data_IF_974327749631
#
_entry.id   IF_974327749631
#
_cell.length_a   1.000
_cell.length_b   1.000
_cell.length_c   1.000
_cell.angle_alpha   90.00
_cell.angle_beta   90.00
_cell.angle_gamma   90.00
#
_symmetry.space_group_name_H-M   'P 1'
#
loop_
_entity.id
_entity.type
_entity.pdbx_description
1 polymer ?
#
# COMPACT_ATOMS: atom_id res chain seq x y z
N UNK A 1 -28.50 -40.83 -0.32
CA UNK A 1 -29.11 -40.35 0.64
C UNK A 1 -29.13 -38.68 0.65
N UNK A 2 -30.44 -37.84 0.90
CA UNK A 2 -30.61 -36.76 0.49
C UNK A 2 -30.13 -35.44 1.50
N UNK A 3 -28.99 -34.78 0.96
CA UNK A 3 -28.83 -33.88 2.05
C UNK A 3 -29.88 -32.85 2.60
N UNK A 4 -30.54 -32.99 3.89
CA UNK A 4 -31.21 -32.07 4.31
C UNK A 4 -30.97 -30.94 4.47
N UNK A 5 -30.74 -29.98 3.83
CA UNK A 5 -30.71 -29.09 3.85
C UNK A 5 -31.76 -27.85 5.07
N UNK A 6 -30.70 -27.75 6.11
CA UNK A 6 -31.95 -27.07 7.10
C UNK A 6 -31.60 -25.22 7.24
N UNK A 7 -32.83 -24.55 6.99
CA UNK A 7 -32.88 -23.72 7.56
C UNK A 7 -31.71 -23.01 8.38
N UNK A 8 -30.74 -21.75 8.20
CA UNK A 8 -29.44 -21.38 9.42
C UNK A 8 -30.47 -20.19 10.29
N UNK A 9 -30.11 -20.61 11.43
CA UNK A 9 -30.02 -19.50 12.35
C UNK A 9 -29.46 -19.62 13.51
N UNK A 10 -29.12 -18.70 14.85
CA UNK A 10 -28.00 -18.62 15.65
C UNK A 10 -27.95 -19.41 16.27
N UNK A 11 -28.43 -20.57 16.51
CA UNK A 11 -27.77 -22.07 16.80
C UNK A 11 -27.42 -22.91 16.33
N UNK A 12 -27.68 -23.20 15.16
CA UNK A 12 -26.82 -24.30 14.21
C UNK A 12 -26.32 -23.75 12.81
N UNK A 13 -25.14 -22.09 13.12
CA UNK A 13 -24.27 -22.78 12.93
C UNK A 13 -22.99 -22.84 12.86
N UNK A 14 -22.20 -23.50 12.32
CA UNK A 14 -20.33 -24.29 12.54
C UNK A 14 -19.69 -22.78 13.16
N UNK A 15 -19.10 -23.24 14.11
CA UNK A 15 -18.20 -22.22 15.35
C UNK A 15 -16.83 -21.89 13.68
N UNK A 16 -16.86 -20.71 13.85
CA UNK A 16 -15.52 -20.48 12.87
C UNK A 16 -14.50 -19.40 13.21
N UNK A 17 -13.24 -19.51 13.44
CA UNK A 17 -12.60 -18.69 14.61
C UNK A 17 -11.81 -18.30 13.34
N UNK A 18 -11.15 -16.85 13.90
CA UNK A 18 -10.46 -15.60 13.12
C UNK A 18 -8.95 -17.11 12.47
N UNK A 19 -8.55 -17.59 13.54
CA UNK A 19 -7.55 -18.42 13.58
C UNK A 19 -7.93 -19.39 12.08
N UNK A 20 -8.97 -20.17 12.03
CA UNK A 20 -8.93 -20.99 10.87
C UNK A 20 -8.85 -20.51 9.53
N UNK A 21 -9.59 -19.14 9.72
CA UNK A 21 -9.63 -18.25 8.42
C UNK A 21 -8.34 -17.44 7.71
N UNK A 22 -7.36 -17.54 9.10
CA UNK A 22 -5.83 -17.37 8.64
C UNK A 22 -5.11 -18.38 7.83
N UNK A 23 -5.19 -19.52 8.75
CA UNK A 23 -4.72 -21.19 8.24
C UNK A 23 -5.20 -21.42 6.82
N UNK A 24 -6.82 -21.55 6.54
CA UNK A 24 -7.34 -21.48 4.82
C UNK A 24 -6.52 -21.03 4.14
N UNK A 25 -6.52 -19.46 4.40
CA UNK A 25 -6.03 -18.72 3.66
C UNK A 25 -4.57 -19.07 3.24
N UNK A 26 -3.80 -19.48 4.30
CA UNK A 26 -2.11 -19.67 4.09
C UNK A 26 -2.08 -21.05 3.06
N UNK A 27 -2.95 -21.54 3.18
CA UNK A 27 -2.84 -23.05 2.55
C UNK A 27 -3.47 -22.78 1.06
N UNK A 28 -4.60 -21.88 0.75
CA UNK A 28 -5.28 -21.84 -0.56
C UNK A 28 -4.55 -21.60 -1.47
N UNK A 29 -4.48 -22.29 -2.36
CA UNK A 29 -3.92 -21.54 -3.81
C UNK A 29 -4.42 -20.34 -4.69
N UNK A 30 -6.16 -20.59 -4.09
CA UNK A 30 -6.74 -19.64 -4.70
C UNK A 30 -6.72 -18.25 -3.74
N UNK A 31 -6.39 -18.13 -2.85
CA UNK A 31 -6.32 -17.16 -2.03
C UNK A 31 -4.47 -16.37 -1.51
N UNK A 32 -4.04 -17.14 -1.55
CA UNK A 32 -2.56 -17.19 -1.32
C UNK A 32 -1.80 -16.90 -2.29
N UNK A 33 -2.59 -16.17 -4.04
CA UNK A 33 -1.41 -15.56 -5.30
C UNK A 33 -1.43 -14.29 -4.60
N UNK A 34 0.37 -14.06 -4.88
CA UNK A 34 0.95 -13.14 -4.35
C UNK A 34 0.75 -12.08 -4.67
N UNK A 35 0.03 -11.47 -5.93
CA UNK A 35 -0.53 -10.50 -6.81
C UNK A 35 -1.89 -9.95 -6.33
N UNK A 36 -2.50 -10.75 -5.28
CA UNK A 36 -3.71 -10.43 -4.66
C UNK A 36 -3.79 -10.55 -3.26
N UNK A 37 -3.00 -11.04 -2.96
CA UNK A 37 -2.73 -11.55 -1.43
C UNK A 37 -3.09 -9.98 -0.35
N UNK A 38 -4.17 -10.19 0.36
CA UNK A 38 -4.74 -9.00 1.46
C UNK A 38 -5.85 -8.35 1.32
N UNK A 39 -6.03 -7.81 -0.56
CA UNK A 39 -6.78 -6.82 -1.19
C UNK A 39 -8.24 -7.47 -0.73
N UNK A 40 -8.68 -8.86 -1.26
CA UNK A 40 -9.80 -9.36 -1.20
C UNK A 40 -10.08 -9.58 0.19
N UNK A 41 -9.36 -9.92 1.27
CA UNK A 41 -9.65 -10.03 2.88
C UNK A 41 -10.05 -8.30 3.17
N UNK A 42 -9.60 -7.52 2.85
CA UNK A 42 -9.97 -6.19 3.18
C UNK A 42 -11.54 -5.68 2.63
N UNK A 43 -11.31 -5.99 1.76
CA UNK A 43 -12.82 -5.87 1.03
C UNK A 43 -13.60 -6.63 1.72
N UNK A 44 -13.36 -7.87 2.16
CA UNK A 44 -14.73 -8.79 2.60
C UNK A 44 -14.78 -8.32 3.25
N UNK A 45 -13.56 -8.32 4.49
CA UNK A 45 -13.97 -8.28 5.88
C UNK A 45 -14.77 -6.81 6.46
N UNK A 46 -15.18 -5.98 5.55
CA UNK A 46 -15.83 -4.53 5.97
C UNK A 46 -17.32 -5.57 6.90
N UNK A 47 -17.13 -4.83 8.10
CA UNK A 47 -18.29 -4.85 8.84
C UNK A 47 -20.26 -4.83 8.26
N UNK A 48 -20.09 -3.16 7.73
CA UNK A 48 -21.43 -3.00 6.69
C UNK A 48 -21.34 -4.05 5.44
N UNK A 49 -20.42 -4.33 5.20
CA UNK A 49 -20.05 -5.60 4.11
C UNK A 49 -20.46 -7.10 4.44
N UNK A 50 -20.29 -7.00 5.76
CA UNK A 50 -20.89 -8.39 6.87
C UNK A 50 -22.11 -8.70 6.32
N UNK A 51 -22.72 -7.33 7.28
CA UNK A 51 -23.84 -7.61 7.76
C UNK A 51 -24.75 -7.42 6.87
N UNK A 52 -24.23 -7.00 5.35
CA UNK A 52 -25.92 -6.56 4.30
C UNK A 52 -25.69 -7.53 3.37
N UNK A 53 -24.56 -7.97 3.11
CA UNK A 53 -24.71 -8.55 1.26
C UNK A 53 -25.16 -10.10 1.19
N UNK A 54 -24.75 -10.85 2.90
CA UNK A 54 -25.33 -12.43 3.20
C UNK A 54 -26.81 -12.67 3.30
N UNK A 55 -26.95 -13.33 2.69
CA UNK A 55 -28.91 -14.08 3.24
C UNK A 55 -29.13 -15.35 2.61
N UNK A 56 -30.18 -16.04 2.53
CA UNK A 56 -30.46 -17.63 2.45
C UNK A 56 -29.47 -18.07 2.77
N UNK A 57 -29.14 -17.97 4.15
CA UNK A 57 -28.46 -18.96 4.45
C UNK A 57 -28.62 -20.45 4.91
N UNK A 58 -27.51 -21.73 4.37
CA UNK A 58 -28.24 -22.99 5.09
C UNK A 58 -27.13 -23.67 5.39
N UNK A 59 -27.91 -24.69 5.82
CA UNK A 59 -26.65 -25.69 6.39
C UNK A 59 -26.64 -27.03 6.43
N UNK A 60 -26.35 -27.66 6.36
CA UNK A 60 -26.23 -29.61 5.64
C UNK A 60 -25.18 -30.14 6.44
N UNK A 61 -25.62 -30.87 7.45
CA UNK A 61 -24.49 -31.69 8.11
C UNK A 61 -24.29 -33.41 7.62
N UNK A 62 -23.14 -33.65 7.42
CA UNK A 62 -22.95 -35.19 7.33
C UNK A 62 -21.87 -36.09 8.42
N UNK A 63 -22.09 -36.57 9.35
CA UNK A 63 -21.14 -36.84 9.99
C UNK A 63 -20.72 -35.74 10.84
N UNK A 64 -19.48 -35.33 10.83
CA UNK A 64 -18.13 -34.31 11.25
C UNK A 64 -18.31 -33.17 10.22
N UNK A 65 -18.90 -33.53 8.74
CA UNK A 65 -18.75 -32.76 8.10
C UNK A 65 -19.86 -31.21 7.78
N UNK A 66 -19.63 -29.82 7.55
CA UNK A 66 -20.44 -29.19 7.61
C UNK A 66 -20.57 -28.15 6.59
N UNK A 67 -21.45 -28.46 5.57
CA UNK A 67 -21.77 -27.04 4.64
C UNK A 67 -22.59 -26.28 4.73
N UNK A 68 -22.39 -25.12 4.85
CA UNK A 68 -22.84 -24.04 4.45
C UNK A 68 -22.62 -23.38 3.42
N UNK A 69 -24.29 -23.17 3.13
CA UNK A 69 -24.46 -22.59 1.68
C UNK A 69 -25.22 -20.92 2.07
N UNK A 70 -24.69 -19.93 0.99
CA UNK A 70 -25.54 -18.58 1.30
C UNK A 70 -25.80 -18.12 -0.42
N UNK A 71 -26.70 -16.87 -0.02
CA UNK A 71 -26.61 -16.16 -1.51
C UNK A 71 -26.29 -14.86 -1.17
N UNK A 72 -25.06 -14.47 -1.49
CA UNK A 72 -24.35 -12.90 -1.88
C UNK A 72 -24.53 -12.29 -2.57
N UNK A 73 -25.03 -10.72 -2.52
CA UNK A 73 -25.17 -9.76 -2.85
C UNK A 73 -23.85 -9.09 -4.29
N UNK A 74 -23.45 -9.10 -5.11
CA UNK A 74 -22.70 -8.36 -5.76
C UNK A 74 -22.90 -6.90 -5.49
N UNK A 75 -21.47 -6.40 -4.84
CA UNK A 75 -21.36 -5.09 -4.59
C UNK A 75 -21.43 -4.16 -5.67
N UNK A 76 -20.86 -4.48 -6.88
CA UNK A 76 -21.05 -3.20 -7.92
C UNK A 76 -22.75 -2.90 -8.68
N UNK A 77 -23.21 -4.42 -8.45
CA UNK A 77 -24.78 -4.75 -9.21
C UNK A 77 -25.47 -4.86 -8.40
N UNK A 78 -26.02 -4.45 -7.47
CA UNK A 78 -27.15 -4.39 -6.07
C UNK A 78 -27.99 -5.47 -6.78
N UNK A 79 -28.73 -4.68 -7.62
CA UNK A 79 -30.00 -5.35 -8.58
C UNK A 79 -29.94 -6.77 -9.44
N UNK A 80 -28.69 -7.08 -9.84
CA UNK A 80 -28.70 -8.64 -10.06
C UNK A 80 -28.57 -9.86 -9.10
N UNK A 81 -28.55 -10.59 -10.20
CA UNK A 81 -28.72 -12.14 -9.45
C UNK A 81 -27.70 -12.47 -8.23
N UNK A 82 -28.07 -13.46 -7.21
CA UNK A 82 -27.01 -12.86 -6.28
C UNK A 82 -26.31 -14.15 -6.65
N UNK A 83 -24.86 -14.27 -6.34
CA UNK A 83 -24.31 -15.32 -6.16
C UNK A 83 -24.10 -16.21 -4.79
N UNK A 84 -24.11 -17.76 -5.68
CA UNK A 84 -24.35 -19.00 -4.69
C UNK A 84 -23.04 -19.31 -3.97
N UNK A 85 -22.66 -19.10 -2.90
CA UNK A 85 -21.04 -19.44 -1.95
C UNK A 85 -21.74 -20.48 -1.34
N UNK A 86 -20.89 -21.93 -1.16
CA UNK A 86 -20.84 -23.20 -0.31
C UNK A 86 -19.59 -22.70 0.49
N UNK A 87 -19.19 -23.40 1.44
CA UNK A 87 -18.44 -23.59 2.53
C UNK A 87 -18.50 -24.90 3.61
N UNK A 88 -16.97 -25.81 3.00
CA UNK A 88 -17.28 -26.96 3.93
C UNK A 88 -16.24 -27.25 4.91
N UNK A 89 -16.68 -27.23 5.74
CA UNK A 89 -16.47 -26.88 7.96
C UNK A 89 -16.08 -28.56 8.54
N UNK A 90 -14.63 -28.91 8.75
CA UNK A 90 -15.09 -30.14 9.47
C UNK A 90 -15.13 -29.73 11.13
N UNK A 91 -16.19 -29.78 11.17
CA UNK A 91 -16.50 -29.45 12.74
C UNK A 91 -15.76 -30.12 14.06
N UNK A 92 -15.36 -31.31 13.33
CA UNK A 92 -14.38 -32.29 14.73
C UNK A 92 -13.31 -31.50 14.48
N UNK A 93 -12.71 -31.18 13.42
CA UNK A 93 -10.82 -30.76 13.48
C UNK A 93 -10.96 -28.99 13.34
N UNK A 94 -12.13 -28.41 13.92
CA UNK A 94 -12.12 -27.08 13.62
C UNK A 94 -11.45 -26.81 11.64
N UNK A 95 -11.47 -27.34 11.29
CA UNK A 95 -10.73 -27.29 9.85
C UNK A 95 -11.67 -26.24 8.55
N UNK A 96 -11.84 -25.64 8.24
CA UNK A 96 -11.96 -25.03 6.78
C UNK A 96 -11.92 -25.79 5.76
N UNK A 97 -12.15 -26.94 5.31
CA UNK A 97 -12.11 -27.40 4.11
C UNK A 97 -11.82 -26.70 2.46
N UNK A 98 -13.09 -26.14 2.31
CA UNK A 98 -13.01 -25.36 1.20
C UNK A 98 -14.16 -23.98 1.09
N UNK A 99 -14.25 -23.03 0.28
CA UNK A 99 -14.91 -22.05 0.37
C UNK A 99 -15.51 -21.51 -0.93
N UNK A 100 -15.83 -22.11 -1.31
CA UNK A 100 -16.24 -22.00 -2.76
C UNK A 100 -17.57 -20.87 -3.69
N UNK A 101 -17.44 -20.04 -4.45
CA UNK A 101 -18.70 -19.17 -5.24
C UNK A 101 -18.37 -19.65 -6.57
N UNK A 102 -19.82 -20.19 -7.11
CA UNK A 102 -20.20 -21.11 -7.96
C UNK A 102 -20.71 -20.18 -8.81
N UNK A 103 -21.17 -19.19 -9.42
CA UNK A 103 -21.55 -18.08 -9.77
C UNK A 103 -20.99 -16.66 -10.32
N UNK A 104 -20.13 -16.54 -9.85
CA UNK A 104 -18.60 -15.55 -10.10
C UNK A 104 -17.79 -15.88 -11.02
N UNK A 105 -17.30 -14.60 -11.81
CA UNK A 105 -16.32 -14.82 -12.92
C UNK A 105 -14.78 -14.85 -12.30
N UNK A 106 -15.07 -14.81 -10.97
CA UNK A 106 -13.54 -14.61 -10.40
C UNK A 106 -13.30 -15.61 -9.46
N UNK A 107 -13.89 -16.90 -9.45
CA UNK A 107 -14.46 -18.01 -8.61
C UNK A 107 -13.20 -18.72 -8.93
N UNK A 108 -12.60 -19.14 -10.02
CA UNK A 108 -10.99 -19.88 -10.04
C UNK A 108 -10.10 -19.24 -9.55
N UNK A 109 -10.08 -17.97 -9.19
CA UNK A 109 -9.14 -17.44 -8.49
C UNK A 109 -9.45 -16.72 -6.71
N UNK A 110 -9.88 -17.75 -6.92
CA UNK A 110 -10.85 -17.32 -5.15
C UNK A 110 -11.31 -15.53 -5.27
N UNK A 111 -12.50 -15.54 -5.14
CA UNK A 111 -13.40 -14.25 -5.52
C UNK A 111 -13.39 -13.56 -3.83
N UNK A 112 -13.76 -12.35 -3.65
CA UNK A 112 -14.01 -12.28 -2.69
C UNK A 112 -15.71 -12.79 -1.99
N UNK A 113 -16.33 -13.30 -2.49
CA UNK A 113 -17.48 -13.83 -1.78
C UNK A 113 -17.24 -15.20 -0.86
N UNK A 114 -16.06 -16.01 -1.90
CA UNK A 114 -15.80 -17.35 -0.77
C UNK A 114 -15.46 -16.48 0.62
N UNK A 115 -14.45 -15.72 0.55
CA UNK A 115 -13.94 -14.86 1.86
C UNK A 115 -15.19 -14.46 2.78
N UNK A 116 -16.10 -13.64 2.14
CA UNK A 116 -17.47 -13.14 2.73
C UNK A 116 -18.09 -14.07 3.48
N UNK A 117 -18.16 -15.30 3.13
CA UNK A 117 -19.05 -16.03 3.39
C UNK A 117 -18.49 -16.94 5.19
N UNK A 118 -17.03 -16.76 4.91
CA UNK A 118 -16.02 -16.65 6.16
C UNK A 118 -16.08 -15.66 6.93
N UNK A 119 -15.89 -14.78 7.21
CA UNK A 119 -16.14 -13.65 7.92
C UNK A 119 -17.29 -13.52 8.39
N UNK A 120 -18.14 -13.17 7.86
CA UNK A 120 -19.73 -13.96 8.15
C UNK A 120 -19.84 -14.73 9.07
N UNK A 121 -19.49 -16.42 8.61
CA UNK A 121 -19.49 -17.19 10.35
C UNK A 121 -19.17 -16.83 11.32
N UNK A 122 -17.49 -16.69 11.22
CA UNK A 122 -16.43 -15.98 12.44
C UNK A 122 -17.56 -14.74 12.90
N UNK A 123 -18.15 -13.97 12.10
CA UNK A 123 -19.03 -13.10 13.30
C UNK A 123 -20.43 -13.61 13.86
N UNK A 124 -21.02 -14.16 12.96
CA UNK A 124 -22.19 -14.66 13.87
C UNK A 124 -22.28 -16.15 14.59
N UNK A 125 -21.13 -16.50 14.31
CA UNK A 125 -21.01 -17.95 15.36
C UNK A 125 -20.51 -17.43 16.95
N UNK A 126 -19.41 -16.10 16.83
CA UNK A 126 -19.28 -15.33 18.34
C UNK A 126 -19.83 -14.50 18.56
N UNK A 127 -21.36 -14.17 18.30
CA UNK A 127 -22.02 -13.33 18.72
C UNK A 127 -22.86 -13.87 19.94
N UNK A 128 -22.79 -13.17 20.99
CA UNK A 128 -23.56 -14.56 22.22
C UNK A 128 -25.21 -14.14 22.24
N UNK A 129 -25.60 -15.67 22.11
CA UNK A 129 -26.77 -15.85 21.87
C UNK A 129 -27.84 -15.06 22.50
N UNK A 130 -28.33 -14.53 21.44
CA UNK A 130 -29.68 -13.40 22.03
C UNK A 130 -30.52 -14.01 22.74
N UNK A 131 -31.87 -13.58 23.04
CA UNK A 131 -32.83 -14.24 23.68
C UNK A 131 -33.72 -14.49 22.64
N UNK A 132 -33.54 -13.70 21.65
CA UNK A 132 -34.55 -14.21 20.01
C UNK A 132 -33.79 -14.90 19.40
N UNK A 133 -34.21 -15.83 18.68
CA UNK A 133 -33.90 -16.85 17.28
C UNK A 133 -33.56 -16.27 16.45
N UNK A 134 -32.53 -15.67 15.89
CA UNK A 134 -31.90 -15.23 14.74
C UNK A 134 -32.29 -15.87 13.58
N UNK A 135 -32.87 -15.69 12.55
CA UNK A 135 -33.16 -16.23 11.15
C UNK A 135 -32.29 -15.26 10.09
N UNK A 136 -31.46 -16.49 9.55
CA UNK A 136 -30.37 -16.31 8.42
C UNK A 136 -30.62 -16.20 7.40
N UNK A 137 -32.11 -17.22 7.19
CA UNK A 137 -32.70 -16.98 5.69
C UNK A 137 -33.54 -16.41 5.51
N UNK A 138 -32.86 -14.62 5.55
CA UNK A 138 -33.80 -13.85 4.82
C UNK A 138 -32.99 -13.37 3.56
N UNK A 139 -33.59 -12.59 2.81
CA UNK A 139 -33.13 -11.48 1.64
C UNK A 139 -32.21 -10.38 2.34
N UNK A 140 -30.90 -10.63 1.98
CA UNK A 140 -29.73 -10.00 2.09
C UNK A 140 -30.01 -8.17 2.29
N UNK A 141 -30.10 -7.25 3.06
CA UNK A 141 -30.69 -6.21 3.53
C UNK A 141 -29.77 -5.16 1.80
N UNK A 142 -28.76 -5.25 1.52
CA UNK A 142 -27.66 -4.64 0.43
C UNK A 142 -28.61 -5.10 -0.78
N UNK A 143 -29.52 -5.75 -1.17
CA UNK A 143 -30.35 -5.93 -2.34
C UNK A 143 -32.09 -4.80 -2.31
N UNK A 144 -32.26 -4.15 -1.50
CA UNK A 144 -33.13 -3.52 -1.10
C UNK A 144 -32.71 -2.30 -1.49
N UNK A 145 -31.36 -2.01 -1.22
CA UNK A 145 -30.61 -0.67 -1.05
C UNK A 145 -31.04 0.09 -2.12
N UNK A 146 -31.52 1.38 -2.21
CA UNK A 146 -32.30 2.13 -3.13
C UNK A 146 -30.83 3.09 -3.20
N UNK A 147 -30.19 3.56 -4.36
CA UNK A 147 -29.64 4.07 -5.03
C UNK A 147 -29.40 5.64 -4.86
N UNK A 148 -30.09 6.63 -4.12
CA UNK A 148 -30.02 7.74 -3.50
C UNK A 148 -28.23 8.42 -4.04
N UNK A 149 -28.87 9.74 -4.72
CA UNK A 149 -27.73 10.33 -5.27
C UNK A 149 -26.92 10.76 -3.94
N UNK A 150 -25.61 10.41 -3.48
CA UNK A 150 -24.80 10.80 -2.18
C UNK A 150 -24.63 12.02 -3.10
N UNK A 151 -24.49 13.34 -1.69
CA UNK A 151 -24.47 14.30 -1.95
C UNK A 151 -22.64 15.07 -1.17
N UNK A 152 -22.04 15.85 -2.30
CA UNK A 152 -21.19 15.88 -1.39
C UNK A 152 -20.38 16.18 0.02
N UNK A 153 -21.44 16.72 1.15
CA UNK A 153 -21.57 16.77 2.29
C UNK A 153 -21.78 15.49 2.63
N UNK A 154 -22.15 14.62 2.28
CA UNK A 154 -22.14 13.08 2.69
C UNK A 154 -20.90 12.34 2.28
N UNK A 155 -20.39 12.23 1.67
CA UNK A 155 -19.00 11.81 1.14
C UNK A 155 -18.11 12.19 2.21
N UNK A 156 -17.72 13.59 2.81
CA UNK A 156 -16.82 14.00 3.85
C UNK A 156 -17.41 13.98 5.32
N UNK A 157 -18.49 13.06 5.81
CA UNK A 157 -18.75 12.77 7.07
C UNK A 157 -17.43 12.48 8.01
N UNK A 158 -17.01 12.85 8.61
CA UNK A 158 -15.53 12.83 9.25
C UNK A 158 -16.30 11.02 10.48
N UNK A 159 -15.11 10.28 9.87
CA UNK A 159 -15.44 9.53 10.98
C UNK A 159 -15.71 9.03 12.14
N UNK A 160 -16.58 8.90 13.05
CA UNK A 160 -16.50 8.72 14.61
C UNK A 160 -15.01 7.81 14.67
N UNK A 161 -14.38 8.55 15.44
CA UNK A 161 -12.96 7.89 15.48
C UNK A 161 -13.26 7.06 16.60
N UNK A 162 -13.46 5.98 16.87
CA UNK A 162 -13.61 4.58 17.67
C UNK A 162 -12.87 5.12 19.19
N UNK A 163 -13.71 5.48 19.90
CA UNK A 163 -12.83 5.73 21.21
C UNK A 163 -12.39 4.03 21.66
N UNK A 164 -11.20 4.26 21.53
CA UNK A 164 -10.22 3.41 22.27
C UNK A 164 -10.40 3.64 23.63
N UNK A 165 -10.70 2.42 24.55
CA UNK A 165 -10.92 2.04 25.48
C UNK A 165 -9.45 2.07 25.98
N UNK A 166 -8.67 2.70 27.24
CA UNK A 166 -7.72 2.08 27.88
C UNK A 166 -7.05 0.49 27.57
N UNK A 167 -6.34 0.01 26.65
CA UNK A 167 -6.04 -1.59 26.94
C UNK A 167 -4.63 -1.72 27.83
N UNK A 168 -5.10 -2.71 28.49
CA UNK A 168 -4.39 -3.15 29.43
C UNK A 168 -2.93 -3.45 29.07
N UNK A 169 -1.77 -3.03 29.32
CA UNK A 169 -0.49 -2.78 28.63
C UNK A 169 -0.15 -4.33 28.75
N UNK A 170 -0.41 -4.84 29.34
CA UNK A 170 0.02 -6.22 29.89
C UNK A 170 0.25 -7.08 28.26
N UNK A 171 -0.87 -6.83 27.78
CA UNK A 171 -1.12 -7.33 26.05
C UNK A 171 0.40 -7.19 25.34
N UNK A 172 0.67 -6.14 25.59
CA UNK A 172 1.87 -5.58 24.95
C UNK A 172 3.48 -6.38 25.02
N UNK A 173 3.01 -6.23 26.75
CA UNK A 173 4.31 -6.99 27.22
C UNK A 173 4.55 -8.59 26.77
N UNK A 174 3.32 -9.13 26.95
CA UNK A 174 3.38 -10.22 26.60
C UNK A 174 3.58 -10.92 24.61
N UNK A 175 2.82 -10.33 24.23
CA UNK A 175 3.55 -10.01 22.76
C UNK A 175 4.80 -9.49 22.17
N UNK A 176 5.33 -8.91 23.08
CA UNK A 176 7.04 -8.39 22.77
C UNK A 176 7.46 -9.49 23.36
N UNK A 177 7.60 -10.00 24.51
CA UNK A 177 8.19 -11.65 25.10
C UNK A 177 8.05 -12.58 23.83
N UNK A 178 6.96 -13.09 23.24
CA UNK A 178 6.17 -13.87 22.29
C UNK A 178 7.60 -13.88 20.87
N UNK A 179 7.19 -12.14 20.42
CA UNK A 179 8.27 -11.60 19.67
C UNK A 179 9.64 -12.24 19.70
N UNK A 180 10.18 -11.80 20.93
CA UNK A 180 11.42 -12.19 21.19
C UNK A 180 11.91 -13.78 21.16
N UNK A 181 10.61 -14.07 22.16
CA UNK A 181 10.89 -15.56 21.47
C UNK A 181 11.21 -16.33 20.43
N UNK A 182 10.34 -15.82 19.41
CA UNK A 182 10.40 -16.16 17.84
C UNK A 182 11.37 -15.49 17.12
N UNK A 183 11.76 -14.55 17.52
CA UNK A 183 13.34 -13.71 16.72
C UNK A 183 12.40 -13.31 15.47
N UNK A 184 11.15 -12.43 16.54
CA UNK A 184 10.37 -11.55 15.13
C UNK A 184 10.49 -10.12 15.41
N UNK A 185 11.57 -9.64 14.72
CA UNK A 185 11.65 -8.12 14.89
C UNK A 185 10.93 -7.34 14.09
N UNK A 186 10.03 -7.56 13.27
CA UNK A 186 9.42 -7.18 12.08
C UNK A 186 8.11 -6.32 12.73
N UNK A 187 7.54 -6.75 13.04
CA UNK A 187 5.97 -6.17 13.55
C UNK A 187 5.53 -5.50 13.78
N UNK A 188 4.74 -4.48 13.28
CA UNK A 188 3.84 -3.36 13.48
C UNK A 188 3.56 -2.82 14.88
N UNK A 189 3.19 -4.03 15.78
CA UNK A 189 2.69 -3.99 17.07
C UNK A 189 4.05 -3.97 17.50
N UNK A 190 5.32 -3.66 17.73
CA UNK A 190 6.54 -3.86 18.53
C UNK A 190 6.93 -2.37 18.52
N UNK A 191 6.36 -2.05 17.11
CA UNK A 191 6.17 -0.14 17.58
C UNK A 191 5.99 0.18 18.75
N UNK A 192 4.98 -0.72 19.32
CA UNK A 192 3.98 0.05 20.15
C UNK A 192 4.64 -0.20 21.55
N UNK A 193 5.29 -1.01 21.81
CA UNK A 193 6.23 -2.02 22.64
C UNK A 193 7.17 -0.60 23.66
N UNK A 194 7.04 -1.53 24.79
CA UNK A 194 8.14 -0.34 25.12
C UNK A 194 9.76 -1.08 25.10
N UNK A 195 10.55 -0.24 24.34
CA UNK A 195 12.30 -0.66 24.83
C UNK A 195 12.14 -0.87 23.17
N UNK A 196 11.21 -0.69 22.40
CA UNK A 196 11.65 -0.99 20.63
C UNK A 196 12.73 0.15 19.93
N UNK A 197 13.98 -0.31 19.67
CA UNK A 197 14.26 0.50 19.19
C UNK A 197 14.09 0.67 18.00
N UNK A 198 13.23 1.98 17.39
CA UNK A 198 13.62 2.70 16.39
C UNK A 198 14.75 2.87 15.31
N UNK A 199 14.65 1.88 14.62
CA UNK A 199 16.34 1.99 13.93
C UNK A 199 16.20 2.32 12.05
N UNK A 200 14.51 2.69 11.94
CA UNK A 200 14.51 2.44 10.77
C UNK A 200 14.79 3.32 9.81
N UNK A 201 15.26 4.66 10.73
CA UNK A 201 15.82 5.98 9.99
C UNK A 201 14.33 6.51 9.28
N UNK A 202 13.14 6.23 9.78
CA UNK A 202 12.27 6.56 8.57
C UNK A 202 11.42 7.78 9.37
N UNK A 203 11.41 8.59 8.39
CA UNK A 203 10.57 10.33 8.79
C UNK A 203 9.65 10.14 10.04
N UNK A 204 8.97 9.24 10.09
CA UNK A 204 8.17 8.87 11.09
C UNK A 204 8.31 8.40 12.86
N UNK A 205 9.29 7.38 12.71
CA UNK A 205 10.06 7.22 13.61
C UNK A 205 11.28 8.53 14.21
N UNK A 206 11.42 9.03 13.07
CA UNK A 206 12.42 10.57 13.85
C UNK A 206 11.55 11.47 14.66
N UNK A 207 10.36 11.52 13.55
CA UNK A 207 9.37 12.26 14.19
C UNK A 207 8.97 12.00 15.97
N UNK A 208 9.31 10.54 16.22
CA UNK A 208 8.89 10.32 17.41
C UNK A 208 9.99 10.74 18.57
N UNK A 209 10.92 9.94 17.99
CA UNK A 209 12.37 10.83 18.88
C UNK A 209 12.35 12.17 19.06
N UNK A 210 11.91 12.75 17.89
CA UNK A 210 11.58 14.40 18.40
C UNK A 210 10.85 14.75 18.65
N UNK A 211 9.38 14.01 19.33
CA UNK A 211 8.54 14.21 20.43
C UNK A 211 8.89 14.04 21.73
N UNK A 212 9.93 12.79 21.89
CA UNK A 212 10.06 12.20 22.84
C UNK A 212 11.13 13.70 23.86
N UNK A 213 12.10 13.90 22.70
CA UNK A 213 13.55 14.40 23.06
C UNK A 213 13.15 16.04 23.33
N UNK A 214 11.84 17.04 21.93
CA UNK A 214 12.29 17.97 22.23
C UNK A 214 10.88 18.45 23.18
N UNK A 215 10.71 19.83 23.67
CA UNK A 215 9.62 20.36 24.20
C UNK A 215 8.67 21.34 23.06
N UNK A 216 9.24 21.87 22.68
CA UNK A 216 8.27 23.02 21.55
C UNK A 216 8.41 22.38 19.92
N UNK A 217 7.71 21.47 19.71
CA UNK A 217 7.62 21.15 18.10
C UNK A 217 7.12 21.76 17.06
N UNK A 218 8.16 22.79 16.74
CA UNK A 218 7.73 23.56 15.86
C UNK A 218 9.06 23.06 14.55
N UNK A 219 8.35 23.14 13.22
CA UNK A 219 9.15 22.55 12.28
C UNK A 219 10.52 23.27 12.53
N UNK A 220 11.07 24.50 12.84
CA UNK A 220 12.41 24.52 12.70
C UNK A 220 12.94 23.68 13.52
N UNK A 221 12.72 23.58 14.70
CA UNK A 221 13.27 22.65 16.02
C UNK A 221 13.44 21.22 14.83
N UNK A 222 12.38 20.95 14.33
CA UNK A 222 11.90 19.28 13.60
C UNK A 222 13.31 19.29 12.72
N UNK A 223 13.55 20.38 11.78
CA UNK A 223 14.60 20.57 10.81
C UNK A 223 15.62 20.64 11.58
N UNK A 224 16.22 20.96 12.74
CA UNK A 224 17.61 21.15 13.61
C UNK A 224 17.67 19.70 13.82
N UNK A 225 16.55 18.83 14.64
CA UNK A 225 16.81 17.39 14.91
C UNK A 225 17.07 16.55 13.51
N UNK A 226 16.16 16.83 12.43
CA UNK A 226 16.79 16.32 11.03
C UNK A 226 18.03 16.13 10.50
N UNK A 227 19.24 17.45 11.26
CA UNK A 227 20.05 17.90 10.47
C UNK A 227 21.07 16.75 11.61
N UNK A 228 20.96 16.69 13.00
CA UNK A 228 21.28 15.85 14.25
C UNK A 228 21.44 14.34 13.75
N UNK A 229 20.21 13.69 13.43
CA UNK A 229 20.06 12.56 12.73
C UNK A 229 20.54 12.28 11.51
N UNK A 230 20.60 12.73 10.59
CA UNK A 230 20.55 12.23 8.85
C UNK A 230 22.51 13.02 8.71
N UNK A 231 22.86 12.32 9.05
CA UNK A 231 24.83 12.68 8.56
C UNK A 231 24.99 11.57 7.23
N UNK A 232 26.15 11.72 6.97
CA UNK A 232 26.83 11.30 5.56
C UNK A 232 26.37 9.76 6.03
N UNK A 233 26.96 9.02 6.56
CA UNK A 233 26.66 7.42 7.15
C UNK A 233 25.74 7.21 7.01
N UNK A 234 24.69 7.61 7.66
CA UNK A 234 23.17 7.58 7.44
C UNK A 234 22.58 7.44 5.91
N UNK A 235 22.93 8.36 5.10
CA UNK A 235 23.05 8.60 3.39
C UNK A 235 23.66 7.56 2.92
N UNK A 236 24.79 6.71 3.40
CA UNK A 236 25.19 5.94 2.64
C UNK A 236 24.65 4.60 3.21
N UNK A 237 23.95 4.54 4.50
CA UNK A 237 23.74 3.21 4.82
C UNK A 237 22.23 3.31 4.07
N UNK A 238 21.28 4.36 4.07
CA UNK A 238 19.81 4.08 3.21
C UNK A 238 19.97 3.59 1.93
N UNK A 239 21.53 3.85 1.09
CA UNK A 239 21.38 4.32 0.18
C UNK A 239 21.91 2.61 0.00
N UNK A 240 22.78 1.98 0.67
CA UNK A 240 22.76 0.21 0.16
C UNK A 240 21.53 -0.60 0.50
N UNK A 241 21.07 -0.29 1.60
CA UNK A 241 19.96 -0.92 2.03
C UNK A 241 18.77 -0.55 1.25
N UNK A 242 18.81 0.15 -0.24
CA UNK A 242 17.52 0.46 -1.09
C UNK A 242 17.92 0.31 -2.04
N UNK A 243 19.15 -0.16 -2.61
CA UNK A 243 19.68 -0.50 -3.77
C UNK A 243 18.63 -1.35 -4.75
N UNK A 244 17.57 -2.28 -4.41
CA UNK A 244 16.52 -2.66 -4.93
C UNK A 244 15.47 -2.06 -5.42
N UNK A 245 15.18 -0.90 -5.18
CA UNK A 245 14.41 0.08 -5.18
C UNK A 245 12.59 -0.44 -5.10
N UNK A 246 12.15 -0.93 -6.17
CA UNK A 246 10.77 -1.43 -6.02
C UNK A 246 10.87 -2.36 -5.46
N UNK A 247 12.01 -3.21 -5.33
CA UNK A 247 12.00 -4.84 -4.73
C UNK A 247 12.23 -4.95 -3.50
N UNK A 248 12.47 -3.70 -2.66
CA UNK A 248 12.93 -3.02 -1.35
C UNK A 248 11.99 -2.61 -0.94
N UNK A 249 11.41 -3.64 0.36
CA UNK A 249 10.46 -3.18 1.46
C UNK A 249 11.15 -2.07 2.02
N UNK A 250 12.22 -1.71 2.55
CA UNK A 250 13.33 -1.05 3.00
C UNK A 250 12.84 0.45 2.18
N UNK A 251 13.27 0.62 0.78
CA UNK A 251 13.42 1.41 -0.38
C UNK A 251 11.37 2.57 -0.24
N UNK A 252 10.97 1.51 0.40
CA UNK A 252 9.33 2.10 0.54
C UNK A 252 8.99 2.96 1.55
N UNK A 253 9.47 2.18 2.62
CA UNK A 253 9.21 2.59 4.11
C UNK A 253 9.88 4.19 4.03
N UNK A 254 11.43 4.30 3.80
CA UNK A 254 12.50 5.42 3.86
C UNK A 254 11.48 6.59 2.92
N UNK A 255 11.05 6.15 1.75
CA UNK A 255 10.23 7.41 0.93
C UNK A 255 9.02 8.03 1.95
N UNK A 256 8.49 7.15 2.52
CA UNK A 256 7.50 7.26 3.07
C UNK A 256 6.96 8.72 3.63
N UNK A 257 6.24 9.57 3.72
CA UNK A 257 6.43 10.94 4.20
C UNK A 257 7.57 11.41 4.50
N UNK A 258 8.02 11.61 2.90
CA UNK A 258 9.49 12.42 2.45
C UNK A 258 9.09 13.23 1.30
N UNK A 259 9.60 14.36 0.78
CA UNK A 259 9.45 14.39 -0.91
C UNK A 259 10.54 13.77 -1.31
N UNK A 260 10.09 13.22 -2.77
CA UNK A 260 10.87 12.27 -3.63
C UNK A 260 11.38 13.35 -4.88
N UNK A 261 11.85 12.56 -5.70
CA UNK A 261 12.59 13.62 -7.07
C UNK A 261 11.33 14.20 -8.10
N UNK A 262 10.55 12.73 -7.96
CA UNK A 262 9.58 12.61 -8.82
C UNK A 262 8.13 13.25 -8.91
N UNK A 263 8.20 13.94 -6.84
CA UNK A 263 6.76 14.56 -6.57
C UNK A 263 7.62 15.91 -6.36
N UNK A 264 8.92 16.00 -6.18
CA UNK A 264 8.94 17.58 -6.21
C UNK A 264 8.44 18.71 -6.70
N UNK A 265 8.31 18.45 -8.05
CA UNK A 265 7.66 19.52 -9.09
C UNK A 265 6.21 19.98 -8.64
N UNK A 266 5.79 18.84 -8.17
CA UNK A 266 4.06 18.88 -7.89
C UNK A 266 4.24 19.04 -6.39
N UNK A 267 5.07 19.22 -5.56
CA UNK A 267 4.95 19.70 -4.31
C UNK A 267 5.53 21.23 -4.72
N UNK A 268 5.80 22.24 -5.22
CA UNK A 268 7.01 23.18 -5.32
C UNK A 268 5.34 23.79 -6.15
N UNK A 269 4.42 23.09 -6.64
CA UNK A 269 3.49 24.00 -7.18
C UNK A 269 1.96 23.79 -6.29
N UNK A 270 2.07 23.24 -6.12
CA UNK A 270 0.62 22.49 -4.60
C UNK A 270 0.38 23.73 -3.81
N UNK A 271 -0.84 24.12 -3.41
CA UNK A 271 -1.29 25.01 -2.31
C UNK A 271 -2.46 24.74 -1.68
N UNK A 272 -2.67 23.64 -1.75
CA UNK A 272 -3.82 22.31 -0.87
C UNK A 272 -3.35 21.31 -0.60
N UNK A 273 -4.50 21.29 0.82
CA UNK A 273 -4.19 19.30 1.38
C UNK A 273 -4.95 18.91 0.59
N UNK A 274 -5.00 17.67 0.44
CA UNK A 274 -5.32 16.49 -0.63
C UNK A 274 -4.68 15.58 -1.40
N UNK A 275 -4.85 14.81 -2.45
CA UNK A 275 -4.26 13.75 -2.61
C UNK A 275 -2.86 13.77 -3.10
N UNK A 276 -2.03 14.76 -3.29
CA UNK A 276 -0.66 15.18 -3.00
C UNK A 276 -0.22 14.86 -1.80
N UNK A 277 -1.07 14.93 -0.59
CA UNK A 277 -0.24 15.12 0.58
C UNK A 277 -0.85 13.62 1.19
N UNK A 278 -2.08 12.82 0.48
CA UNK A 278 -2.48 11.43 0.85
C UNK A 278 -1.34 10.43 0.11
N UNK A 279 -0.91 10.64 -1.16
CA UNK A 279 0.28 10.17 -1.81
C UNK A 279 1.78 10.08 -1.02
N UNK A 280 2.11 11.50 -0.27
CA UNK A 280 3.61 11.91 0.57
C UNK A 280 3.31 10.67 1.48
N UNK A 281 2.46 10.77 2.45
CA UNK A 281 2.11 9.90 3.50
C UNK A 281 1.85 8.46 3.55
N UNK A 282 1.73 7.81 2.18
CA UNK A 282 1.49 6.98 2.04
C UNK A 282 -0.18 6.46 2.43
N UNK A 283 -0.63 7.22 2.54
CA UNK A 283 -2.59 6.74 2.29
C UNK A 283 -3.12 6.70 0.81
N UNK A 284 -2.83 6.92 0.05
CA UNK A 284 -2.68 6.28 -1.17
C UNK A 284 -1.93 5.47 -1.99
N UNK A 285 -2.39 4.00 -2.37
CA UNK A 285 -1.70 3.07 -3.28
C UNK A 285 -1.73 3.14 -4.39
N UNK A 286 -0.90 4.25 -5.10
CA UNK A 286 -0.69 4.05 -6.01
C UNK A 286 -0.89 2.60 -7.59
N UNK A 287 -2.16 2.38 -8.47
CA UNK A 287 -2.43 1.25 -8.97
C UNK A 287 -0.57 0.99 -9.70
N UNK A 288 -0.57 -0.91 -9.93
CA UNK A 288 0.23 -1.03 -10.41
C UNK A 288 -0.79 -0.19 -12.16
N UNK A 289 0.22 0.65 -13.02
CA UNK A 289 -0.57 0.68 -14.22
C UNK A 289 0.31 -0.27 -14.97
N UNK A 290 0.06 -0.01 -16.65
CA UNK A 290 1.01 -0.73 -18.03
C UNK A 290 2.20 -0.33 -17.86
N UNK A 291 1.64 1.35 -18.12
CA UNK A 291 3.15 1.92 -17.78
C UNK A 291 4.21 1.86 -16.95
N UNK A 292 3.92 1.08 -15.90
CA UNK A 292 4.67 1.06 -14.14
C UNK A 292 5.13 0.11 -14.84
N UNK A 293 4.67 -0.94 -15.40
CA UNK A 293 4.99 -2.61 -15.19
C UNK A 293 6.05 -2.59 -16.10
N UNK A 294 5.78 -1.83 -17.80
CA UNK A 294 6.69 -1.68 -18.71
C UNK A 294 8.07 -0.80 -18.46
N UNK A 295 7.57 -0.13 -17.47
CA UNK A 295 9.08 0.75 -17.01
C UNK A 295 9.80 -0.53 -16.58
N UNK A 296 9.51 -0.81 -15.50
CA UNK A 296 10.10 -1.70 -14.77
C UNK A 296 10.78 -2.89 -15.30
N UNK A 297 9.74 -3.71 -16.75
CA UNK A 297 10.41 -4.74 -17.55
C UNK A 297 11.81 -4.08 -18.35
N UNK A 298 11.88 -3.34 -18.83
CA UNK A 298 12.42 -2.42 -19.72
C UNK A 298 13.63 -1.74 -19.17
N UNK A 299 13.30 -1.36 -18.08
CA UNK A 299 14.72 -0.29 -17.52
C UNK A 299 16.59 -1.01 -17.36
N UNK A 300 16.01 -2.00 -17.38
CA UNK A 300 17.40 -2.98 -17.17
C UNK A 300 17.83 -3.14 -18.71
N UNK A 301 17.15 -3.55 -19.61
CA UNK A 301 17.66 -3.68 -20.76
C UNK A 301 17.86 -1.76 -21.78
N UNK A 302 17.25 -1.30 -20.85
CA UNK A 302 17.63 0.20 -21.44
C UNK A 302 18.70 1.06 -21.43
N UNK A 303 19.46 0.56 -19.93
CA UNK A 303 20.53 0.36 -19.32
C UNK A 303 21.96 0.27 -20.26
N UNK A 304 21.34 -1.38 -20.28
CA UNK A 304 22.23 -2.21 -21.20
C UNK A 304 22.76 -1.24 -22.85
N UNK A 305 21.69 -1.16 -23.63
CA UNK A 305 21.71 0.22 -24.94
C UNK A 305 22.51 1.09 -24.35
N UNK A 306 22.51 1.51 -22.85
CA UNK A 306 22.86 3.32 -22.97
C UNK A 306 24.72 2.55 -22.88
N UNK A 307 25.06 1.72 -22.09
CA UNK A 307 26.07 1.07 -21.58
C UNK A 307 26.57 1.35 -23.17
N UNK A 308 26.43 0.31 -23.58
CA UNK A 308 26.65 -0.44 -25.09
C UNK A 308 26.52 1.16 -25.95
N UNK A 309 26.21 1.90 -26.14
CA UNK A 309 26.10 2.86 -26.62
C UNK A 309 27.11 4.20 -26.55
N UNK A 310 27.16 4.26 -25.58
CA UNK A 310 28.42 5.61 -24.42
C UNK A 310 29.43 5.06 -24.26
N UNK A 311 30.09 3.31 -23.77
CA UNK A 311 31.10 3.14 -23.49
C UNK A 311 31.55 3.38 -22.09
N UNK A 312 30.39 3.10 -21.79
CA UNK A 312 30.52 3.73 -19.95
C UNK A 312 29.26 2.60 -18.90
N UNK A 313 30.04 2.27 -17.79
CA UNK A 313 29.46 1.80 -16.76
C UNK A 313 28.60 2.15 -16.08
N UNK A 314 27.28 1.74 -15.95
CA UNK A 314 26.07 2.95 -14.94
C UNK A 314 25.96 1.94 -13.99
N UNK A 315 26.19 2.02 -12.65
CA UNK A 315 25.80 1.42 -11.53
C UNK A 315 24.65 1.53 -11.01
N UNK A 316 24.15 0.59 -10.35
CA UNK A 316 22.55 0.59 -9.31
C UNK A 316 22.43 1.69 -7.92
N UNK A 317 20.87 2.27 -8.25
CA UNK A 317 21.34 3.09 -6.56
C UNK A 317 20.15 2.83 -6.13
N UNK A 318 20.09 3.12 -4.83
CA UNK A 318 19.07 2.86 -3.97
C UNK A 318 18.52 4.37 -4.03
N UNK A 319 17.84 4.66 -2.80
CA UNK A 319 17.82 6.11 -2.07
C UNK A 319 18.76 6.78 -1.55
N UNK A 320 18.83 8.24 -2.33
CA UNK A 320 19.95 9.35 -1.67
C UNK A 320 19.13 10.57 -0.81
N UNK A 321 19.20 10.77 0.01
CA UNK A 321 18.94 11.54 1.02
C UNK A 321 19.81 13.02 0.55
N UNK A 322 18.82 14.29 0.54
CA UNK A 322 19.40 15.52 -0.59
C UNK A 322 19.44 16.15 1.38
N UNK A 323 18.39 15.79 2.18
CA UNK A 323 18.54 16.47 3.32
C UNK A 323 17.36 15.59 3.89
N UNK A 324 17.00 15.85 5.50
CA UNK A 324 15.93 14.94 6.56
C UNK A 324 14.72 14.81 5.56
N UNK A 325 14.31 15.71 4.85
CA UNK A 325 12.62 15.61 4.40
C UNK A 325 12.52 15.18 2.51
N UNK A 326 13.38 15.32 1.89
CA UNK A 326 13.73 15.09 0.84
C UNK A 326 14.76 13.89 -0.48
N UNK A 327 14.46 13.33 -0.93
CA UNK A 327 15.60 12.41 -1.72
C UNK A 327 15.13 12.18 -2.82
N UNK A 328 16.28 11.40 -4.01
CA UNK A 328 16.04 10.66 -4.91
C UNK A 328 17.07 9.35 -5.18
N UNK A 329 16.10 8.64 -6.12
CA UNK A 329 16.54 7.41 -6.72
C UNK A 329 16.78 7.52 -8.11
N UNK A 330 17.99 7.93 -8.61
CA UNK A 330 18.06 7.44 -10.19
C UNK A 330 18.22 6.39 -10.38
N UNK A 331 17.66 6.15 -12.01
CA UNK A 331 17.63 4.87 -12.62
C UNK A 331 18.68 4.13 -12.94
N UNK A 332 19.88 4.84 -12.56
CA UNK A 332 21.41 4.17 -12.34
C UNK A 332 22.34 5.66 -12.57
N UNK A 333 23.61 4.93 -12.03
CA UNK A 333 24.76 6.13 -11.53
C UNK A 333 26.10 6.02 -12.71
N UNK A 334 26.59 6.55 -12.80
CA UNK A 334 27.62 6.50 -13.72
C UNK A 334 28.55 7.69 -13.50
N UNK A 335 30.28 7.72 -13.78
CA UNK A 335 31.15 7.95 -13.00
C UNK A 335 31.32 9.65 -13.04
N UNK A 336 30.51 10.10 -14.01
CA UNK A 336 30.14 11.95 -14.02
C UNK A 336 28.62 12.32 -14.11
N UNK A 337 28.02 11.35 -14.14
CA UNK A 337 26.53 11.82 -14.18
C UNK A 337 25.34 10.87 -13.77
N UNK A 338 24.32 10.97 -13.99
CA UNK A 338 23.14 10.26 -13.43
C UNK A 338 21.88 9.71 -14.75
N UNK A 339 21.67 8.96 -14.57
CA UNK A 339 20.45 8.33 -15.12
C UNK A 339 18.92 8.35 -15.09
N UNK A 340 18.47 8.84 -16.07
CA UNK A 340 16.66 9.06 -15.80
C UNK A 340 16.16 8.28 -17.05
N UNK A 341 15.29 7.51 -16.69
CA UNK A 341 14.75 6.58 -18.07
C UNK A 341 13.39 6.48 -18.21
N UNK A 342 12.52 6.80 -19.06
CA UNK A 342 11.27 6.85 -19.39
C UNK A 342 10.92 5.47 -20.33
N UNK A 343 9.74 4.88 -20.50
CA UNK A 343 9.89 3.40 -20.77
C UNK A 343 8.09 3.95 -21.43
N UNK A 344 7.82 5.07 -22.28
CA UNK A 344 6.38 5.56 -22.91
C UNK A 344 5.62 4.46 -23.64
N UNK A 345 4.88 4.07 -23.49
CA UNK A 345 4.32 2.67 -24.55
C UNK A 345 3.38 3.62 -26.12
N UNK A 346 3.56 4.89 -26.32
CA UNK A 346 3.40 5.62 -27.63
C UNK A 346 3.95 6.84 -27.56
N UNK A 347 3.88 7.31 -28.63
CA UNK A 347 4.68 8.35 -29.48
C UNK A 347 3.96 10.19 -29.13
N UNK A 348 2.98 9.88 -28.41
CA UNK A 348 2.26 10.74 -27.45
C UNK A 348 3.01 11.24 -26.16
N UNK A 349 2.80 10.19 -25.67
CA UNK A 349 3.45 9.65 -24.22
C UNK A 349 4.95 10.45 -23.81
N UNK A 350 6.01 10.27 -25.24
CA UNK A 350 7.23 10.67 -25.52
C UNK A 350 7.02 12.02 -25.87
N UNK A 351 6.52 13.02 -26.44
CA UNK A 351 6.22 14.17 -26.56
C UNK A 351 5.44 14.82 -24.95
N UNK A 352 4.84 14.28 -24.34
CA UNK A 352 5.21 14.52 -22.92
C UNK A 352 6.38 14.58 -22.14
N UNK A 353 7.47 13.87 -22.28
CA UNK A 353 8.62 14.22 -21.85
C UNK A 353 9.60 14.93 -22.06
N UNK A 354 10.01 15.05 -23.76
CA UNK A 354 10.20 15.76 -24.32
C UNK A 354 9.81 16.25 -25.73
N UNK A 355 10.20 17.65 -25.49
CA UNK A 355 9.60 18.64 -27.14
C UNK A 355 10.91 18.83 -27.28
N UNK A 356 11.05 18.79 -28.73
CA UNK A 356 12.56 19.18 -29.43
C UNK A 356 13.65 19.15 -28.91
N UNK A 357 14.14 18.02 -28.34
CA UNK A 357 15.09 17.82 -27.41
C UNK A 357 15.03 18.85 -26.15
N UNK A 358 14.15 19.46 -25.75
CA UNK A 358 13.73 19.87 -24.13
C UNK A 358 12.95 18.95 -23.27
N UNK A 359 13.47 18.40 -22.79
CA UNK A 359 13.01 17.43 -21.55
C UNK A 359 12.07 18.92 -20.91
N UNK A 360 10.77 18.25 -20.49
CA UNK A 360 9.56 19.39 -20.01
C UNK A 360 10.43 19.46 -18.40
N UNK A 361 9.50 20.69 -18.05
CA UNK A 361 9.48 20.91 -16.51
C UNK A 361 9.38 20.03 -15.43
N UNK A 362 8.85 19.26 -15.17
CA UNK A 362 8.84 18.00 -14.27
C UNK A 362 9.66 16.96 -14.33
N UNK A 363 9.66 17.01 -15.35
CA UNK A 363 11.23 15.64 -15.20
C UNK A 363 12.66 16.21 -15.48
N UNK A 364 12.42 17.66 -15.53
CA UNK A 364 14.12 18.55 -15.55
C UNK A 364 13.95 18.50 -14.33
N UNK A 365 13.17 18.89 -13.31
CA UNK A 365 13.03 18.99 -11.79
C UNK A 365 13.41 17.90 -11.36
N UNK A 366 12.43 16.59 -11.72
CA UNK A 366 12.88 15.25 -11.57
C UNK A 366 14.52 14.77 -11.30
N UNK A 367 15.42 14.85 -12.62
CA UNK A 367 16.97 14.52 -12.88
C UNK A 367 17.48 15.56 -12.13
N UNK A 368 17.31 17.15 -11.95
CA UNK A 368 18.38 17.85 -11.36
C UNK A 368 18.60 17.51 -9.97
N UNK A 369 17.31 16.78 -9.22
CA UNK A 369 16.99 16.63 -8.27
C UNK A 369 18.25 15.50 -7.79
N UNK A 370 18.19 14.30 -8.74
CA UNK A 370 18.93 13.30 -8.63
C UNK A 370 20.38 13.67 -8.65
N UNK A 371 20.84 14.88 -9.70
CA UNK A 371 22.04 15.09 -10.04
C UNK A 371 22.65 15.98 -8.41
N UNK A 372 21.85 16.86 -7.81
CA UNK A 372 21.91 17.49 -6.03
C UNK A 372 22.37 16.14 -5.67
N UNK A 373 21.41 14.75 -5.43
CA UNK A 373 21.47 13.91 -4.58
C UNK A 373 22.96 13.42 -4.46
N UNK A 374 23.08 12.92 -5.44
CA UNK A 374 24.45 11.79 -6.45
C UNK A 374 25.55 13.05 -6.22
N UNK A 375 25.46 14.39 -6.14
CA UNK A 375 26.46 15.33 -5.80
C UNK A 375 27.40 15.23 -7.51
N UNK A 376 26.54 14.93 -8.45
CA UNK A 376 26.60 15.22 -10.21
C UNK A 376 26.56 16.38 -11.00
N UNK A 377 27.68 16.47 -11.97
CA UNK A 377 27.29 17.63 -12.69
C UNK A 377 26.44 17.78 -13.79
N UNK A 378 25.98 16.30 -14.25
CA UNK A 378 25.29 15.79 -15.45
C UNK A 378 24.26 15.13 -14.99
N UNK A 379 23.18 14.76 -16.07
CA UNK A 379 22.24 14.13 -16.22
C UNK A 379 22.15 13.52 -17.67
N UNK A 380 21.80 12.10 -17.69
CA UNK A 380 21.37 11.61 -18.98
C UNK A 380 20.09 11.16 -19.16
N UNK A 381 19.21 12.06 -19.71
CA UNK A 381 17.69 11.83 -19.85
C UNK A 381 17.47 11.08 -20.77
N UNK A 382 16.81 9.80 -20.76
CA UNK A 382 16.87 8.86 -21.66
C UNK A 382 15.28 8.25 -21.59
N UNK A 383 14.62 8.67 -23.12
CA UNK A 383 13.63 7.82 -23.06
C UNK A 383 13.09 6.76 -24.38
N UNK A 384 13.10 5.51 -24.19
CA UNK A 384 12.61 4.45 -25.24
C UNK A 384 11.88 4.46 -26.26
N UNK A 385 12.15 4.10 -26.77
CA UNK A 385 11.71 4.31 -27.80
C UNK A 385 10.04 3.70 -27.89
N UNK A 386 8.55 3.78 -28.26
CA UNK A 386 7.52 2.97 -28.29
C UNK A 386 7.69 1.37 -28.44
N UNK A 387 8.29 1.25 -29.21
CA UNK A 387 8.45 -0.30 -29.93
C UNK A 387 10.10 -0.64 -29.59
N UNK A 388 10.18 -0.19 -28.44
CA UNK A 388 11.73 -0.37 -27.89
C UNK A 388 12.21 -2.08 -27.50
N UNK A 389 11.38 -2.76 -27.43
CA UNK A 389 11.55 -4.30 -27.59
C UNK A 389 11.77 -5.02 -28.81
N UNK A 390 11.75 -3.91 -30.14
CA UNK A 390 12.54 -4.39 -31.30
C UNK A 390 13.10 -3.51 -31.23
N UNK A 391 12.99 -2.48 -31.90
CA UNK A 391 13.92 -1.37 -32.55
C UNK A 391 15.14 -1.35 -31.46
N UNK A 392 15.17 -1.47 -30.06
CA UNK A 392 16.14 -1.13 -29.33
C UNK A 392 16.41 -0.08 -29.52
N UNK A 393 16.31 0.94 -30.14
CA UNK A 393 16.24 2.78 -30.17
C UNK A 393 15.80 3.23 -29.04
N UNK A 394 16.69 3.95 -28.31
CA UNK A 394 16.87 5.22 -27.71
C UNK A 394 16.71 6.49 -27.57
N UNK A 395 16.54 7.70 -27.08
CA UNK A 395 16.55 9.00 -27.68
C UNK A 395 17.09 9.64 -25.98
N UNK A 396 18.78 9.98 -26.37
CA UNK A 396 19.41 10.94 -24.96
C UNK A 396 19.05 11.87 -25.16
N UNK A 397 18.96 12.74 -23.99
CA UNK A 397 19.05 14.28 -23.57
C UNK A 397 20.23 14.58 -22.64
N UNK A 398 21.19 14.92 -22.77
CA UNK A 398 21.99 15.75 -21.74
C UNK A 398 21.47 16.87 -21.03
N UNK A 399 21.52 16.84 -19.83
CA UNK A 399 21.07 17.77 -18.70
C UNK A 399 22.24 18.28 -18.19
N UNK A 400 22.62 20.06 -17.83
CA UNK A 400 23.47 20.53 -16.66
C UNK A 400 22.70 20.63 -15.42
N UNK A 401 23.73 20.70 -14.98
CA UNK A 401 22.88 21.29 -13.18
C UNK A 401 22.87 22.38 -13.18
N UNK A 402 21.59 22.96 -12.37
CA UNK A 402 21.20 24.44 -12.67
C UNK A 402 20.95 24.62 -11.50
N UNK A 403 21.89 24.92 -10.13
CA UNK A 403 21.54 24.56 -9.14
C UNK A 403 21.10 25.73 -8.75
N UNK A 404 20.70 26.90 -9.78
CA UNK A 404 19.86 27.93 -9.33
C UNK A 404 18.15 27.51 -9.22
N UNK A 405 18.21 26.81 -10.12
CA UNK A 405 16.66 26.58 -10.36
C UNK A 405 15.93 25.48 -9.34
N UNK A 406 16.94 24.32 -9.32
CA UNK A 406 16.50 23.46 -8.55
C UNK A 406 16.53 23.75 -7.03
N UNK A 407 17.42 25.08 -6.52
CA UNK A 407 17.08 25.01 -5.40
C UNK A 407 15.98 26.25 -5.09
N UNK A 408 15.36 26.64 -5.86
CA UNK A 408 14.46 27.44 -6.00
C UNK A 408 12.82 26.62 -6.05
N UNK A 409 13.01 25.70 -6.50
CA UNK A 409 11.97 24.43 -6.57
C UNK A 409 12.17 23.83 -5.16
N UNK A 410 13.01 23.40 -4.66
CA UNK A 410 13.28 22.95 -3.25
C UNK A 410 12.65 23.71 -2.15
N UNK A 411 12.76 25.17 -2.26
CA UNK A 411 12.47 25.82 -1.42
C UNK A 411 10.68 26.14 -1.19
N UNK A 412 10.09 25.99 -2.23
CA UNK A 412 9.06 25.92 -2.37
C UNK A 412 8.26 24.86 -1.97
N UNK A 413 8.93 23.74 -2.50
CA UNK A 413 8.25 22.33 -1.72
C UNK A 413 8.52 22.32 -0.44
N UNK A 414 9.63 22.51 0.38
CA UNK A 414 9.82 22.80 1.60
C UNK A 414 8.49 23.35 2.78
N UNK A 415 8.51 24.42 1.53
CA UNK A 415 7.41 25.07 2.19
C UNK A 415 6.10 24.73 2.34
N UNK A 416 5.59 23.88 0.56
CA UNK A 416 4.36 22.77 1.08
C UNK A 416 4.59 21.63 2.21
N UNK A 417 5.85 20.87 2.51
CA UNK A 417 5.87 20.43 3.26
C UNK A 417 5.77 20.31 4.64
N UNK A 418 5.88 21.70 4.83
CA UNK A 418 6.26 22.44 6.45
C UNK A 418 4.56 22.68 6.60
N UNK A 419 3.75 22.73 5.60
CA UNK A 419 2.53 23.59 5.99
C UNK A 419 1.61 22.14 6.03
N UNK A 420 1.88 21.13 5.38
CA UNK A 420 0.91 20.30 5.15
C UNK A 420 0.99 18.83 5.51
N UNK A 421 2.45 18.16 5.24
CA UNK A 421 3.15 16.98 5.88
C UNK A 421 3.32 17.44 6.65
N UNK A 422 3.89 18.29 7.60
CA UNK A 422 4.51 17.99 9.14
C UNK A 422 3.74 17.93 10.18
N UNK A 423 2.41 19.24 10.11
CA UNK A 423 1.83 19.00 10.71
C UNK A 423 0.52 17.69 11.17
N UNK A 424 0.76 16.91 9.98
CA UNK A 424 -0.17 15.24 9.93
C UNK A 424 1.05 14.68 10.24
N UNK A 425 2.38 14.26 10.57
CA UNK A 425 3.26 13.78 11.25
C UNK A 425 3.27 14.16 12.44
N UNK A 426 3.32 15.43 12.93
CA UNK A 426 3.48 15.70 14.09
C UNK A 426 1.98 15.11 14.98
N UNK A 427 0.71 15.28 14.64
CA UNK A 427 -0.51 15.16 15.07
C UNK A 427 -0.63 13.28 14.98
N UNK A 428 -0.31 13.04 14.10
CA UNK A 428 0.49 10.87 13.80
C UNK A 428 0.78 10.50 15.41
N UNK A 429 1.91 11.47 16.01
CA UNK A 429 2.60 11.02 17.29
C UNK A 429 1.93 11.51 18.07
N UNK A 430 1.69 12.12 18.49
CA UNK A 430 1.03 13.16 19.70
C UNK A 430 -0.12 12.48 20.07
N UNK A 431 0.37 11.56 21.59
CA UNK A 431 -0.88 10.78 22.66
C UNK A 431 -1.93 11.60 22.58
#
# INVERSE_FOLDING_TARGET
MSDTFVKADSRNLPKVETVMILEYISTSNHHNVAEIRGAKILMSSRDSYIDTAVGYVKVSRTGSECTVTAKIVPEHRISKKLYTVKCNIDEHNDVIIDSVCEDCAASAGGCKHSLLLLFWLAKKSSEPSSTAIECYWNKPTLSSASTEPVTSKEIFRKAKIPKLMPKDRNILIEFEEECKRRNLGNSLILKFCDGYKLDSKNIFDIMLQFVDVETDHTYSNFRNHLKKVINDETILDINVKSVGQSESKYWHNIRQGRLTASKLYEAAHCKTDGTLVEQILGGYKVPETKSILRGRRLEKRVIQVIEEKLGVKIENSGFMLINGILGASPDGVGEDFVVEIKCPASEKTVKSYIKNDIVNKKYKTQILCQMLACKKAKGLFCVADPLFETTRNIHLVWVDFDEIYINDIINKAEVFWSQFIFPKLLESVKK
#
